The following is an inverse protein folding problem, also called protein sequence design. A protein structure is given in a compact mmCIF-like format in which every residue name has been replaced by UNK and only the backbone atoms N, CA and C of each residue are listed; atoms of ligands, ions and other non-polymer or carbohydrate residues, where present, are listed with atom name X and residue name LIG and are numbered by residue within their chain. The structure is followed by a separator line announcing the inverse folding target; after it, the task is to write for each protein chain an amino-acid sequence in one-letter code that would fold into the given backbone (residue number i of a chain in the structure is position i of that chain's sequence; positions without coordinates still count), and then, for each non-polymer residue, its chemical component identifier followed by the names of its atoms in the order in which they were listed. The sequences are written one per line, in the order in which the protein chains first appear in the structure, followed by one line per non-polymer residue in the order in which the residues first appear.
data_IF_774947568749
#
_entry.id   IF_774947568749
#
_cell.length_a   1.000
_cell.length_b   1.000
_cell.length_c   1.000
_cell.angle_alpha   90.00
_cell.angle_beta   90.00
_cell.angle_gamma   90.00
#
_symmetry.space_group_name_H-M   'P 1'
#
loop_
_entity.id
_entity.type
_entity.pdbx_description
1 polymer ?
#
# COMPACT_ATOMS: atom_id res chain seq x y z
N UNK A 1 8.27 4.48 1.61
CA UNK A 1 8.02 6.16 3.42
C UNK A 1 6.93 7.00 2.95
N UNK A 2 6.52 7.61 4.36
CA UNK A 2 5.63 8.16 4.12
C UNK A 2 6.21 9.71 4.72
N UNK A 3 5.75 11.01 4.66
CA UNK A 3 6.15 12.23 5.01
C UNK A 3 5.51 11.96 6.21
N UNK A 4 6.56 12.68 6.95
CA UNK A 4 5.65 13.08 8.64
C UNK A 4 6.85 14.20 8.80
N UNK A 5 6.35 14.95 10.20
CA UNK A 5 7.45 16.32 10.58
C UNK A 5 8.64 15.75 11.15
N UNK A 6 9.39 16.30 10.64
CA UNK A 6 10.69 16.09 11.13
C UNK A 6 11.06 16.56 12.48
N UNK A 7 12.24 15.77 12.95
CA UNK A 7 11.99 16.09 14.84
C UNK A 7 13.91 15.82 15.26
N UNK A 8 13.65 16.39 16.33
CA UNK A 8 14.90 15.94 16.83
C UNK A 8 14.47 15.63 18.71
N UNK A 9 15.36 14.70 19.18
CA UNK A 9 15.06 14.38 20.54
C UNK A 9 16.65 14.10 21.44
N UNK A 10 16.76 15.04 22.42
CA UNK A 10 18.29 14.85 23.17
C UNK A 10 17.30 13.98 24.58
N UNK A 11 17.87 12.80 24.41
CA UNK A 11 17.47 11.80 25.36
C UNK A 11 18.98 11.96 26.76
N UNK A 12 18.42 12.39 27.40
CA UNK A 12 19.36 11.95 28.17
C UNK A 12 19.29 10.44 28.83
N UNK A 13 20.65 10.25 29.33
CA UNK A 13 20.55 9.11 30.18
C UNK A 13 20.28 8.89 31.64
N UNK A 14 20.00 7.33 32.01
CA UNK A 14 20.26 7.05 33.70
C UNK A 14 21.62 7.73 33.69
N UNK A 15 21.92 8.35 35.01
CA UNK A 15 23.03 8.58 35.99
C UNK A 15 23.07 7.33 36.49
N UNK A 16 22.61 6.19 36.45
CA UNK A 16 22.79 5.03 37.57
C UNK A 16 24.16 4.19 37.17
N UNK A 17 24.85 4.43 38.21
CA UNK A 17 25.81 3.51 38.03
C UNK A 17 26.47 2.58 39.28
N UNK A 18 26.06 1.59 38.63
CA UNK A 18 26.12 0.63 39.79
C UNK A 18 27.17 -0.24 39.20
N UNK A 19 28.02 -1.17 39.84
CA UNK A 19 29.18 -1.99 39.68
C UNK A 19 29.18 -2.87 38.50
N UNK A 20 28.38 -2.87 37.23
CA UNK A 20 28.57 -3.79 36.23
C UNK A 20 27.75 -2.75 34.76
N UNK A 21 27.09 -1.74 35.28
CA UNK A 21 27.09 -1.47 34.07
C UNK A 21 27.48 0.13 33.73
N UNK A 22 28.17 0.63 32.84
CA UNK A 22 28.95 1.31 31.92
C UNK A 22 28.16 2.94 31.96
N UNK A 23 28.62 4.23 32.13
CA UNK A 23 27.65 5.36 31.85
C UNK A 23 27.20 5.19 30.68
N UNK A 24 25.82 5.37 30.55
CA UNK A 24 25.46 5.74 29.25
C UNK A 24 25.64 7.04 28.50
N UNK A 25 26.06 7.21 27.27
CA UNK A 25 26.24 8.25 26.69
C UNK A 25 24.81 8.99 25.89
N UNK A 26 24.81 10.37 26.59
CA UNK A 26 23.32 10.63 25.96
C UNK A 26 23.18 10.37 24.22
N UNK A 27 22.35 10.64 23.71
CA UNK A 27 22.11 10.26 22.27
C UNK A 27 21.35 11.35 22.08
N UNK A 28 21.78 12.04 20.76
CA UNK A 28 20.88 13.03 19.88
C UNK A 28 19.79 11.95 18.83
N UNK A 29 18.98 11.56 18.92
CA UNK A 29 17.96 10.97 17.15
C UNK A 29 17.21 12.29 16.92
N UNK A 30 17.52 12.23 15.55
CA UNK A 30 16.58 13.10 14.66
C UNK A 30 16.36 12.37 13.47
N UNK A 31 15.28 12.91 12.76
CA UNK A 31 14.41 12.41 11.72
C UNK A 31 14.35 13.44 10.91
N UNK A 32 14.20 13.19 9.80
CA UNK A 32 14.32 14.27 8.07
C UNK A 32 12.77 14.30 7.74
N UNK A 33 11.96 13.51 8.62
CA UNK A 33 10.53 13.56 8.67
C UNK A 33 10.15 12.75 7.57
N UNK A 34 11.03 11.56 6.76
CA UNK A 34 10.87 10.30 6.22
C UNK A 34 10.21 9.42 7.31
N UNK A 35 9.16 8.38 6.82
CA UNK A 35 8.89 7.16 8.03
C UNK A 35 8.52 6.00 7.43
N UNK A 36 9.56 5.18 7.67
CA UNK A 36 9.51 3.65 7.45
C UNK A 36 7.66 3.22 7.11
N UNK A 37 7.32 2.47 6.71
CA UNK A 37 6.01 1.97 6.26
C UNK A 37 5.85 1.02 7.62
N UNK A 38 4.38 0.96 7.92
CA UNK A 38 3.82 0.49 9.27
C UNK A 38 3.13 -0.88 8.84
N UNK A 39 3.50 -1.60 10.03
CA UNK A 39 2.74 -2.80 9.88
C UNK A 39 1.06 -2.95 10.20
N UNK A 40 0.34 -1.44 10.02
CA UNK A 40 -0.86 -1.23 10.61
C UNK A 40 -1.05 -0.87 9.53
N UNK A 41 -2.29 -0.46 8.58
CA UNK A 41 -2.56 0.07 7.68
C UNK A 41 -3.96 0.47 7.68
N UNK A 42 -4.79 1.34 7.72
CA UNK A 42 -6.00 1.98 7.55
C UNK A 42 -6.54 2.54 6.64
N UNK A 43 -7.26 1.56 5.58
CA UNK A 43 -7.97 2.07 4.47
C UNK A 43 -9.39 1.92 4.80
N UNK A 44 -9.96 2.96 4.21
CA UNK A 44 -11.36 2.82 4.04
C UNK A 44 -12.19 1.55 3.57
N UNK A 45 -13.13 0.93 3.41
CA UNK A 45 -14.31 0.14 2.82
C UNK A 45 -14.76 0.38 1.66
N UNK A 46 -15.06 0.42 0.39
CA UNK A 46 -15.70 1.17 -0.48
C UNK A 46 -16.74 0.90 -0.16
N UNK A 47 -17.74 -0.46 0.07
CA UNK A 47 -19.17 -0.26 0.15
C UNK A 47 -20.27 -0.12 -1.08
N UNK A 48 -19.61 -1.22 -2.33
CA UNK A 48 -20.32 -1.26 -2.97
C UNK A 48 -21.53 -1.58 -3.12
N UNK A 49 -23.00 -0.84 -3.65
CA UNK A 49 -23.69 -1.58 -3.58
C UNK A 49 -24.06 -2.20 -5.22
N UNK A 50 -24.14 -3.34 -5.13
CA UNK A 50 -24.54 -4.24 -6.31
C UNK A 50 -23.00 -4.10 -7.02
N UNK A 51 -22.10 -4.35 -6.34
CA UNK A 51 -20.38 -4.79 -6.62
C UNK A 51 -20.42 -6.14 -6.27
N UNK A 52 -19.11 -6.49 -6.18
CA UNK A 52 -18.84 -8.18 -5.23
C UNK A 52 -18.75 -7.88 -3.91
N UNK A 53 -18.99 -8.61 -3.20
CA UNK A 53 -19.52 -8.89 -2.07
C UNK A 53 -18.58 -8.72 -1.02
N UNK A 54 -17.21 -8.64 -1.48
CA UNK A 54 -15.83 -8.81 -0.32
C UNK A 54 -14.72 -8.00 -1.59
N UNK A 55 -15.16 -7.08 -2.31
CA UNK A 55 -14.70 -5.54 -3.26
C UNK A 55 -13.31 -5.33 -2.24
N UNK A 56 -11.96 -5.38 -2.59
CA UNK A 56 -11.07 -4.80 -1.39
C UNK A 56 -11.16 -3.25 -1.72
N UNK A 57 -10.81 -2.54 -0.97
CA UNK A 57 -10.33 -0.92 -1.76
C UNK A 57 -9.36 -0.90 -2.67
N UNK A 58 -9.32 -0.38 -3.56
CA UNK A 58 -8.07 -0.20 -4.81
C UNK A 58 -6.99 1.05 -4.37
N UNK A 59 -7.25 1.66 -3.06
CA UNK A 59 -5.94 2.50 -2.76
C UNK A 59 -5.51 1.19 -1.96
N UNK A 60 -5.41 0.44 -1.31
CA UNK A 60 -4.77 -0.30 -0.16
C UNK A 60 -3.77 -1.54 -1.49
N UNK A 61 -4.49 -1.82 -2.52
CA UNK A 61 -3.98 -2.86 -3.46
C UNK A 61 -2.65 -1.75 -4.37
N UNK A 62 -3.03 -0.62 -4.55
CA UNK A 62 -2.06 0.51 -5.50
C UNK A 62 -0.55 0.66 -4.25
N UNK A 63 -0.90 0.91 -2.78
CA UNK A 63 0.32 0.56 -1.83
C UNK A 63 0.79 -0.24 -1.97
N UNK A 64 0.39 -1.88 -1.89
CA UNK A 64 0.44 -3.23 -1.99
C UNK A 64 1.59 -3.24 -3.21
N UNK A 65 1.12 -2.94 -4.64
CA UNK A 65 1.74 -3.04 -5.51
C UNK A 65 3.08 -1.85 -5.64
N UNK A 66 2.90 -0.66 -5.05
CA UNK A 66 3.68 0.17 -5.31
C UNK A 66 4.87 0.21 -4.73
N UNK A 67 4.75 -0.93 -3.27
CA UNK A 67 5.76 -1.19 -2.42
C UNK A 67 6.31 -2.17 -2.68
N UNK A 68 5.89 -3.28 -3.03
CA UNK A 68 6.47 -4.91 -3.76
C UNK A 68 6.83 -4.98 -5.40
N UNK A 69 6.72 -3.62 -6.19
CA UNK A 69 7.01 -3.98 -7.30
C UNK A 69 7.52 -2.37 -7.99
N UNK A 70 7.99 -2.84 -9.48
CA UNK A 70 8.57 -1.25 -10.03
C UNK A 70 7.27 -1.20 -11.47
N UNK A 71 7.56 0.08 -11.74
CA UNK A 71 6.37 0.38 -13.32
C UNK A 71 6.95 -1.00 -14.21
N UNK A 72 6.27 -1.50 -14.89
CA UNK A 72 6.83 -2.19 -15.95
C UNK A 72 6.73 -3.77 -15.57
N UNK A 73 7.05 -4.12 -14.22
CA UNK A 73 6.85 -5.26 -13.45
C UNK A 73 5.06 -6.21 -13.67
N UNK A 74 5.55 -7.12 -13.56
CA UNK A 74 3.96 -8.08 -13.80
C UNK A 74 3.46 -8.23 -12.38
N UNK A 75 1.92 -8.45 -12.26
CA UNK A 75 1.12 -8.85 -10.77
C UNK A 75 0.40 -9.59 -10.98
N UNK A 76 0.27 -10.81 -10.43
CA UNK A 76 -0.60 -11.46 -10.96
C UNK A 76 -1.48 -12.20 -9.38
N UNK A 77 -2.92 -12.11 -10.28
CA UNK A 77 -3.98 -12.75 -9.00
C UNK A 77 -4.78 -13.81 -9.37
N UNK A 78 -4.85 -14.90 -8.96
CA UNK A 78 -5.75 -16.07 -9.17
C UNK A 78 -7.09 -15.99 -8.43
N UNK A 79 -7.25 -15.10 -8.08
CA UNK A 79 -8.40 -14.89 -7.08
C UNK A 79 -8.70 -13.66 -7.42
N UNK A 80 -9.35 -12.82 -8.69
CA UNK A 80 -9.07 -11.46 -8.75
C UNK A 80 -10.51 -11.11 -8.40
N UNK A 81 -11.67 -11.60 -8.36
CA UNK A 81 -13.10 -11.46 -7.93
C UNK A 81 -12.97 -9.78 -8.64
N UNK A 82 -13.22 -9.27 -7.97
CA UNK A 82 -13.92 -7.56 -8.84
C UNK A 82 -12.52 -6.98 -9.71
N UNK A 83 -11.49 -7.28 -9.88
CA UNK A 83 -10.26 -6.97 -10.46
C UNK A 83 -9.76 -5.92 -9.59
N UNK A 84 -10.05 -5.82 -8.20
CA UNK A 84 -8.79 -4.54 -7.78
C UNK A 84 -7.59 -4.62 -7.48
N UNK A 85 -7.23 -5.91 -8.40
CA UNK A 85 -5.73 -5.90 -8.36
C UNK A 85 -5.13 -5.35 -9.70
N UNK A 86 -5.87 -5.93 -10.73
CA UNK A 86 -5.87 -5.20 -12.17
C UNK A 86 -6.00 -3.83 -12.13
N UNK A 87 -7.07 -3.11 -11.73
CA UNK A 87 -7.00 -1.64 -11.39
C UNK A 87 -5.93 -1.07 -11.03
N UNK A 88 -5.53 -1.40 -9.92
CA UNK A 88 -4.26 -0.77 -9.23
C UNK A 88 -3.07 -1.10 -9.73
N UNK A 89 -2.93 -2.27 -10.58
CA UNK A 89 -1.92 -2.17 -11.19
C UNK A 89 -1.65 -1.36 -12.76
N UNK A 90 -2.75 -1.40 -12.89
CA UNK A 90 -3.46 -0.29 -14.56
C UNK A 90 -2.86 0.86 -14.13
N UNK A 91 -2.87 1.45 -12.94
CA UNK A 91 -3.25 2.56 -12.83
C UNK A 91 -1.30 3.16 -11.94
N UNK A 92 -0.78 2.49 -11.28
CA UNK A 92 -0.11 2.50 -11.55
C UNK A 92 1.26 2.05 -12.55
N UNK A 93 0.88 2.16 -13.75
CA UNK A 93 1.67 0.96 -14.73
C UNK A 93 2.51 -0.02 -14.92
N UNK A 94 1.64 -1.04 -14.22
CA UNK A 94 1.88 -2.31 -13.69
C UNK A 94 1.07 -3.05 -15.64
N UNK A 95 2.02 -4.22 -15.56
CA UNK A 95 1.40 -5.53 -16.34
C UNK A 95 0.49 -6.36 -15.26
N UNK A 96 -0.36 -6.76 -16.08
CA UNK A 96 -1.36 -7.58 -14.74
C UNK A 96 -1.49 -9.24 -15.56
N UNK A 97 -1.58 -10.56 -14.86
CA UNK A 97 -2.66 -11.33 -15.13
C UNK A 97 -3.41 -11.46 -13.84
N UNK A 98 -4.71 -12.05 -14.50
CA UNK A 98 -5.87 -12.19 -13.61
C UNK A 98 -6.75 -13.40 -13.55
N UNK A 99 -6.98 -14.22 -12.45
CA UNK A 99 -7.58 -15.37 -12.82
C UNK A 99 -8.92 -15.02 -12.30
N UNK A 100 -10.06 -15.88 -12.53
CA UNK A 100 -11.53 -15.60 -11.79
C UNK A 100 -12.45 -16.91 -12.34
N UNK A 101 -12.78 -17.20 -11.35
CA UNK A 101 -13.55 -18.80 -11.88
C UNK A 101 -15.11 -18.21 -12.16
N UNK A 102 -15.92 -17.20 -11.72
CA UNK A 102 -17.19 -16.75 -11.65
C UNK A 102 -17.30 -15.83 -12.70
N UNK A 103 -17.88 -16.25 -13.85
CA UNK A 103 -17.73 -15.36 -15.13
C UNK A 103 -18.66 -13.72 -14.73
N UNK A 104 -19.57 -13.98 -13.93
CA UNK A 104 -20.05 -12.90 -12.96
C UNK A 104 -19.07 -11.75 -12.94
N UNK A 105 -17.98 -12.21 -12.37
CA UNK A 105 -16.90 -11.24 -11.79
C UNK A 105 -16.16 -10.89 -12.47
N UNK A 106 -15.67 -11.82 -13.62
CA UNK A 106 -14.37 -11.34 -14.52
C UNK A 106 -15.75 -10.55 -15.69
N UNK A 107 -16.79 -10.46 -16.09
CA UNK A 107 -17.71 -9.53 -16.25
C UNK A 107 -17.78 -8.22 -15.84
N UNK A 108 -17.70 -7.96 -14.36
CA UNK A 108 -17.31 -6.68 -13.58
C UNK A 108 -15.85 -6.35 -13.48
N UNK A 109 -14.65 -7.34 -13.48
CA UNK A 109 -13.52 -6.99 -13.49
C UNK A 109 -13.41 -6.06 -15.13
N UNK A 110 -13.84 -6.85 -15.77
CA UNK A 110 -13.46 -6.46 -17.45
C UNK A 110 -14.26 -4.90 -17.37
N UNK A 111 -15.09 -4.57 -17.12
CA UNK A 111 -15.85 -2.84 -17.29
C UNK A 111 -15.18 -2.35 -16.40
N UNK A 112 -14.66 -2.57 -15.15
CA UNK A 112 -13.87 -1.39 -14.33
C UNK A 112 -12.48 -1.27 -15.15
N UNK A 113 -11.85 -2.32 -16.00
CA UNK A 113 -10.90 -1.89 -16.91
C UNK A 113 -10.91 -0.79 -17.98
N UNK A 114 -12.14 -1.57 -18.77
CA UNK A 114 -12.67 -0.95 -19.85
C UNK A 114 -12.64 0.46 -19.43
N UNK A 115 -13.80 0.77 -18.26
CA UNK A 115 -13.67 2.14 -17.99
C UNK A 115 -12.61 3.02 -17.52
N UNK A 116 -11.33 2.45 -16.73
CA UNK A 116 -10.53 3.14 -16.70
C UNK A 116 -9.74 3.20 -17.74
N UNK A 117 -9.36 2.56 -19.10
CA UNK A 117 -8.89 2.93 -20.26
C UNK A 117 -9.85 3.69 -20.52
N UNK A 118 -10.92 4.61 -20.93
CA UNK A 118 -11.99 4.67 -21.80
C UNK A 118 -11.58 6.26 -20.71
N UNK A 119 -11.42 6.51 -19.38
CA UNK A 119 -10.98 7.28 -18.66
C UNK A 119 -9.60 8.27 -19.53
N UNK A 120 -9.06 7.26 -19.31
CA UNK A 120 -7.34 7.58 -19.61
C UNK A 120 -6.91 7.77 -20.90
N UNK A 121 -7.99 7.63 -22.07
CA UNK A 121 -7.98 7.97 -23.01
C UNK A 121 -8.48 9.17 -23.72
N UNK A 122 -9.27 9.54 -23.05
CA UNK A 122 -10.41 10.70 -22.98
C UNK A 122 -9.70 12.21 -22.31
N UNK A 123 -8.22 11.98 -21.62
CA UNK A 123 -7.88 13.21 -20.75
C UNK A 123 -6.17 13.75 -21.67
#
# INVERSE_FOLDING_TARGET
MTDGEPWKANRKNSKYNDRGYNNQRDHQASSDGTRHPKSVLRVSNPRIKGGHPTQKPVELFEYLIRTYTNPGDVVLDPVLGSGTTAVAAESLKRNWVGMEAKSEYVAMANRRIDDLRNTTDAA
#
